data_IF_767966544638
#
_entry.id   IF_767966544638
#
_cell.length_a   1.000
_cell.length_b   1.000
_cell.length_c   1.000
_cell.angle_alpha   90.00
_cell.angle_beta   90.00
_cell.angle_gamma   90.00
#
_symmetry.space_group_name_H-M   'P 1'
#
loop_
_entity.id
_entity.type
_entity.pdbx_description
1 polymer ?
#
# COMPACT_ATOMS: atom_id res chain seq x y z
N UNK A 1 -28.07 -16.08 17.39
CA UNK A 1 -26.63 -16.23 15.82
C UNK A 1 -26.57 -15.06 15.76
N UNK A 2 -25.17 -14.34 15.59
CA UNK A 2 -25.06 -13.17 14.43
C UNK A 2 -25.00 -13.26 13.30
N UNK A 3 -26.17 -12.66 12.75
CA UNK A 3 -26.69 -12.99 11.13
C UNK A 3 -25.64 -12.72 10.06
N UNK A 4 -25.07 -13.28 9.32
CA UNK A 4 -24.00 -13.05 7.89
C UNK A 4 -24.18 -11.85 7.39
N UNK A 5 -23.60 -10.74 7.00
CA UNK A 5 -24.16 -9.91 6.74
C UNK A 5 -23.84 -9.69 4.91
N UNK A 6 -24.88 -9.30 4.18
CA UNK A 6 -24.71 -9.93 2.46
C UNK A 6 -24.41 -8.13 1.79
N UNK A 7 -23.35 -8.34 1.24
CA UNK A 7 -22.77 -7.39 0.39
C UNK A 7 -22.52 -7.17 -1.03
N UNK A 8 -23.65 -7.01 -1.77
CA UNK A 8 -22.77 -7.15 -3.06
C UNK A 8 -22.52 -6.40 -3.90
N UNK A 9 -21.60 -5.36 -3.51
CA UNK A 9 -20.70 -4.78 -4.50
C UNK A 9 -19.31 -5.61 -4.06
N UNK A 10 -19.41 -7.19 -3.15
CA UNK A 10 -17.86 -7.39 -3.25
C UNK A 10 -17.69 -7.98 -4.05
N UNK A 11 -18.68 -8.27 -4.58
CA UNK A 11 -18.35 -9.53 -5.99
C UNK A 11 -17.52 -8.74 -6.82
N UNK A 12 -18.12 -7.77 -7.73
CA UNK A 12 -17.21 -6.66 -8.47
C UNK A 12 -15.86 -6.29 -7.75
N UNK A 13 -15.77 -6.04 -6.46
CA UNK A 13 -14.74 -5.84 -5.95
C UNK A 13 -13.37 -6.77 -5.69
N UNK A 14 -14.26 -8.34 -5.82
CA UNK A 14 -13.52 -9.27 -6.07
C UNK A 14 -12.87 -9.54 -7.19
N UNK A 15 -13.54 -9.29 -8.41
CA UNK A 15 -13.39 -9.78 -9.62
C UNK A 15 -11.96 -8.41 -9.93
N UNK A 16 -12.78 -7.22 -9.79
CA UNK A 16 -11.48 -6.18 -10.11
C UNK A 16 -10.10 -6.46 -9.45
N UNK A 17 -10.32 -6.77 -8.42
CA UNK A 17 -8.80 -6.57 -7.67
C UNK A 17 -8.36 -8.14 -7.92
N UNK A 18 -8.95 -9.27 -8.95
CA UNK A 18 -8.51 -9.86 -9.49
C UNK A 18 -7.66 -10.29 -10.77
N UNK A 19 -8.39 -9.47 -11.60
CA UNK A 19 -7.85 -8.73 -13.19
C UNK A 19 -6.73 -7.82 -12.41
N UNK A 20 -6.65 -6.56 -11.86
CA UNK A 20 -5.36 -6.10 -11.43
C UNK A 20 -4.24 -6.66 -10.12
N UNK A 21 -4.35 -7.84 -10.09
CA UNK A 21 -3.32 -8.30 -9.39
C UNK A 21 -1.57 -7.92 -9.28
N UNK A 22 -1.67 -7.91 -11.12
CA UNK A 22 -0.24 -7.78 -11.53
C UNK A 22 0.09 -5.78 -11.18
N UNK A 23 -0.97 -5.40 -10.92
CA UNK A 23 -1.01 -3.23 -11.17
C UNK A 23 -0.93 -3.49 -9.61
N UNK A 24 -1.51 -4.17 -8.74
CA UNK A 24 -1.19 -4.10 -7.50
C UNK A 24 0.25 -4.59 -7.12
N UNK A 25 0.52 -5.41 -7.67
CA UNK A 25 2.56 -5.75 -6.72
C UNK A 25 3.62 -4.59 -7.52
N UNK A 26 3.03 -4.28 -9.16
CA UNK A 26 3.81 -3.06 -9.23
C UNK A 26 3.50 -2.15 -8.61
N UNK A 27 2.67 -1.36 -8.01
CA UNK A 27 2.32 -0.63 -6.88
C UNK A 27 3.12 -0.81 -5.70
N UNK A 28 3.06 -2.19 -5.10
CA UNK A 28 3.83 -2.51 -3.79
C UNK A 28 5.47 -2.39 -4.26
N UNK A 29 5.33 -2.51 -5.47
CA UNK A 29 7.19 -2.60 -5.96
C UNK A 29 7.85 -0.71 -6.03
N UNK A 30 7.04 -0.47 -6.83
CA UNK A 30 6.89 1.49 -7.04
C UNK A 30 7.38 1.99 -5.45
N UNK A 31 6.54 1.29 -4.67
CA UNK A 31 6.19 2.12 -3.22
C UNK A 31 7.91 2.15 -2.06
N UNK A 32 8.03 0.50 -2.49
CA UNK A 32 9.44 -0.08 -1.55
C UNK A 32 10.53 0.62 -2.54
N UNK A 33 11.37 0.92 -3.72
CA UNK A 33 11.79 1.49 -4.28
C UNK A 33 11.64 2.91 -3.82
N UNK A 34 10.44 3.64 -3.66
CA UNK A 34 10.42 5.04 -3.15
C UNK A 34 11.35 5.20 -1.60
N UNK A 35 10.47 4.08 -1.01
CA UNK A 35 11.39 4.22 0.69
C UNK A 35 12.68 4.23 0.48
N UNK A 36 13.29 2.93 -0.59
CA UNK A 36 14.62 3.07 -0.35
C UNK A 36 15.68 4.59 -0.55
N UNK A 37 14.81 5.00 -1.74
CA UNK A 37 15.40 5.97 -2.58
C UNK A 37 15.20 7.15 -1.17
N UNK A 38 14.09 7.14 -0.52
CA UNK A 38 13.99 8.27 0.54
C UNK A 38 15.15 7.98 1.93
N UNK A 39 15.18 6.83 1.80
CA UNK A 39 16.54 6.21 3.25
C UNK A 39 17.80 6.88 2.49
N UNK A 40 17.61 6.21 0.95
CA UNK A 40 19.33 6.95 0.86
C UNK A 40 19.74 8.60 0.73
N UNK A 41 18.66 9.59 0.48
CA UNK A 41 18.80 10.54 0.08
C UNK A 41 18.61 11.31 1.44
N UNK A 42 18.29 10.67 2.73
CA UNK A 42 18.41 11.05 4.03
C UNK A 42 19.39 10.83 4.93
N UNK A 43 20.31 9.78 4.20
CA UNK A 43 21.79 9.03 4.57
C UNK A 43 22.66 10.23 4.11
N UNK A 44 22.71 10.55 2.20
CA UNK A 44 23.08 11.26 1.77
C UNK A 44 23.24 12.74 2.33
N UNK A 45 21.93 13.23 2.68
CA UNK A 45 22.10 15.09 3.22
C UNK A 45 22.50 14.69 4.97
N UNK A 46 22.59 13.91 5.88
CA UNK A 46 23.20 13.53 6.96
C UNK A 46 24.84 13.39 6.67
N UNK A 47 24.69 12.83 5.68
CA UNK A 47 26.27 12.57 5.23
C UNK A 47 27.36 13.91 4.82
N UNK A 48 26.14 14.76 3.89
CA UNK A 48 26.88 15.96 3.73
C UNK A 48 26.77 17.39 4.43
N UNK A 49 25.92 17.09 5.38
CA UNK A 49 25.99 17.97 6.54
C UNK A 49 26.64 18.04 8.15
N UNK A 50 27.09 16.69 7.95
CA UNK A 50 28.47 15.76 9.16
C UNK A 50 29.38 15.47 8.88
N UNK A 51 29.62 15.26 7.38
CA UNK A 51 30.58 14.48 6.71
C UNK A 51 32.04 15.42 7.39
N UNK A 52 31.75 16.96 7.87
CA UNK A 52 33.18 17.64 7.92
C UNK A 52 33.53 17.43 9.16
N UNK A 53 33.23 17.01 10.22
CA UNK A 53 33.20 17.14 11.46
C UNK A 53 34.08 16.03 12.14
N UNK A 54 34.36 14.36 10.98
CA UNK A 54 35.18 13.61 12.16
C UNK A 54 36.50 13.08 11.09
N UNK A 55 36.64 14.05 10.00
CA UNK A 55 37.93 13.92 9.36
C UNK A 55 38.52 15.05 8.84
N UNK A 56 39.92 15.71 9.32
CA UNK A 56 40.53 17.06 9.00
C UNK A 56 41.11 16.67 8.16
N UNK A 57 40.73 17.91 6.92
CA UNK A 57 41.62 18.03 5.68
C UNK A 57 41.20 16.69 4.50
N UNK A 58 40.19 16.89 4.46
CA UNK A 58 40.20 15.70 2.69
C UNK A 58 39.62 16.32 1.67
N UNK A 59 39.77 17.26 0.86
CA UNK A 59 39.03 16.87 -0.54
C UNK A 59 37.26 18.07 -0.85
N UNK A 60 37.47 19.68 -1.45
CA UNK A 60 36.46 20.16 -1.47
C UNK A 60 35.78 19.22 -3.56
N UNK A 61 36.56 19.00 -4.21
CA UNK A 61 35.69 18.14 -5.00
C UNK A 61 34.79 17.29 -4.22
N UNK A 62 34.52 16.36 -3.42
CA UNK A 62 34.05 15.77 -3.08
C UNK A 62 32.56 16.19 -2.39
N UNK A 63 32.52 17.14 -2.36
CA UNK A 63 31.08 17.55 -1.97
C UNK A 63 30.18 18.21 -3.23
N UNK A 64 30.70 18.68 -4.19
CA UNK A 64 29.99 18.32 -5.54
C UNK A 64 29.19 17.85 -6.00
N UNK A 65 30.53 16.58 -5.92
CA UNK A 65 29.75 15.34 -6.68
C UNK A 65 28.69 14.41 -5.54
N UNK A 66 28.75 14.69 -4.41
CA UNK A 66 27.91 14.00 -3.36
C UNK A 66 26.15 15.09 -3.61
N UNK A 67 26.46 16.17 -3.52
CA UNK A 67 25.15 17.39 -4.29
C UNK A 67 24.91 16.77 -5.43
N UNK A 68 25.49 16.93 -6.79
CA UNK A 68 24.86 16.20 -7.53
C UNK A 68 24.67 14.88 -7.75
N UNK A 69 24.89 13.79 -7.28
CA UNK A 69 24.61 12.73 -6.95
C UNK A 69 22.83 12.73 -6.25
N UNK A 70 23.42 13.48 -5.13
CA UNK A 70 21.54 13.78 -4.53
C UNK A 70 20.93 14.34 -5.01
N UNK A 71 21.16 15.15 -6.38
CA UNK A 71 19.81 16.06 -6.88
C UNK A 71 19.54 14.71 -8.26
N UNK A 72 20.43 13.89 -8.39
CA UNK A 72 19.70 12.78 -9.03
C UNK A 72 19.22 11.65 -8.69
N UNK A 73 19.19 11.66 -7.07
CA UNK A 73 18.16 10.69 -6.35
C UNK A 73 17.17 11.65 -6.46
N UNK A 74 16.94 12.56 -6.15
CA UNK A 74 15.61 13.29 -5.95
C UNK A 74 15.23 13.21 -6.70
N UNK A 75 15.31 13.60 -8.16
CA UNK A 75 15.18 13.43 -9.95
C UNK A 75 14.47 12.34 -10.03
N UNK A 76 14.99 10.93 -9.60
CA UNK A 76 14.87 9.34 -9.72
C UNK A 76 13.51 9.57 -8.70
N UNK A 77 13.86 9.80 -7.28
CA UNK A 77 12.28 9.71 -6.59
C UNK A 77 11.36 9.91 -6.78
N UNK A 78 11.23 11.81 -7.45
CA UNK A 78 10.17 12.31 -8.20
C UNK A 78 9.46 11.45 -9.79
N UNK A 79 10.36 10.71 -10.45
CA UNK A 79 10.07 10.43 -11.70
C UNK A 79 8.86 8.61 -11.01
N UNK A 80 10.03 7.92 -9.83
CA UNK A 80 9.33 6.72 -9.18
C UNK A 80 7.86 7.14 -8.62
N UNK A 81 7.52 8.77 -7.70
CA UNK A 81 6.73 9.13 -7.25
C UNK A 81 5.82 9.44 -8.72
N UNK A 82 5.63 9.69 -9.70
CA UNK A 82 5.12 10.35 -10.87
C UNK A 82 4.15 9.11 -11.59
N UNK A 83 5.19 7.81 -12.03
CA UNK A 83 5.10 6.51 -12.43
C UNK A 83 3.70 5.86 -11.31
N UNK A 84 4.16 5.93 -9.55
CA UNK A 84 3.45 5.68 -9.04
C UNK A 84 1.89 6.17 -8.98
N UNK A 85 1.51 7.35 -8.74
CA UNK A 85 0.73 8.27 -8.89
C UNK A 85 -0.43 8.07 -10.12
N UNK A 86 0.35 7.98 -11.00
CA UNK A 86 -0.62 7.55 -12.28
C UNK A 86 -1.07 6.00 -12.85
N UNK A 87 -0.37 4.79 -12.29
CA UNK A 87 -0.12 3.87 -11.88
C UNK A 87 -1.60 3.49 -11.28
N UNK A 88 -1.77 3.99 -10.18
CA UNK A 88 -2.47 4.15 -8.84
C UNK A 88 -3.57 4.60 -9.25
N UNK A 89 -3.88 5.88 -10.11
CA UNK A 89 -5.08 6.52 -10.80
C UNK A 89 -5.33 5.65 -11.50
N UNK A 90 -5.06 4.75 -12.78
CA UNK A 90 -5.42 4.14 -13.64
C UNK A 90 -6.13 2.58 -12.78
N UNK A 91 -5.36 2.18 -12.04
CA UNK A 91 -5.81 1.27 -10.93
C UNK A 91 -7.21 1.58 -10.11
N UNK A 92 -7.92 2.90 -9.90
CA UNK A 92 -8.52 3.32 -8.86
C UNK A 92 -9.68 3.50 -10.14
N UNK A 93 -9.48 3.98 -11.58
CA UNK A 93 -10.55 4.32 -12.38
C UNK A 93 -11.26 3.03 -13.21
N UNK A 94 -10.61 1.58 -12.44
CA UNK A 94 -10.86 0.35 -12.45
C UNK A 94 -12.46 -0.13 -11.85
N UNK A 95 -12.38 0.47 -10.12
CA UNK A 95 -13.25 0.51 -9.33
C UNK A 95 -14.63 1.45 -9.89
N UNK A 96 -15.30 1.94 -8.66
CA UNK A 96 -15.91 2.86 -8.68
C UNK A 96 -15.49 4.27 -9.22
N UNK A 97 -15.96 5.37 -10.17
CA UNK A 97 -15.42 6.42 -10.65
C UNK A 97 -14.95 7.28 -9.82
N UNK A 98 -16.02 7.97 -8.83
CA UNK A 98 -16.15 8.75 -8.09
C UNK A 98 -15.32 8.34 -6.90
N UNK A 99 -15.84 6.93 -5.70
CA UNK A 99 -15.26 6.62 -4.72
C UNK A 99 -14.22 5.56 -4.64
N UNK A 100 -13.87 5.12 -5.56
CA UNK A 100 -13.05 3.83 -5.65
C UNK A 100 -13.06 2.70 -5.36
N UNK A 101 -13.14 2.00 -4.01
CA UNK A 101 -13.05 1.12 -3.72
C UNK A 101 -13.64 0.81 -2.22
N UNK A 102 -14.70 0.30 -2.02
CA UNK A 102 -15.62 0.18 -1.15
C UNK A 102 -14.77 -0.15 0.05
N UNK A 103 -13.79 -1.24 0.29
CA UNK A 103 -13.20 -1.73 1.49
C UNK A 103 -11.96 -0.93 2.16
N UNK A 104 -11.37 -0.65 1.25
CA UNK A 104 -10.10 -0.14 1.14
C UNK A 104 -9.76 1.84 1.05
N UNK A 105 -9.59 2.41 1.65
CA UNK A 105 -9.37 3.96 1.67
C UNK A 105 -7.89 4.50 1.50
N UNK A 106 -7.15 3.98 0.51
CA UNK A 106 -5.90 3.66 0.02
C UNK A 106 -5.23 2.50 0.76
N UNK A 107 -4.15 2.59 1.72
CA UNK A 107 -3.69 1.48 2.66
C UNK A 107 -4.82 1.36 3.90
N UNK A 108 -5.84 2.47 3.96
CA UNK A 108 -6.21 1.73 5.31
C UNK A 108 -7.56 1.17 5.19
N UNK A 109 -8.33 0.87 6.55
CA UNK A 109 -9.45 0.13 5.79
C UNK A 109 -10.78 1.63 5.82
N UNK A 110 -11.41 1.03 5.00
CA UNK A 110 -12.69 2.13 4.52
C UNK A 110 -13.20 2.25 5.95
N UNK A 111 -14.11 3.73 6.05
CA UNK A 111 -15.09 3.16 7.34
C UNK A 111 -16.32 1.97 7.50
N UNK A 112 -16.48 1.83 6.15
CA UNK A 112 -17.27 0.79 5.47
C UNK A 112 -16.97 -0.57 6.06
N UNK A 113 -15.45 -0.87 6.08
CA UNK A 113 -14.70 -2.45 5.99
C UNK A 113 -15.33 -2.56 8.13
N UNK A 114 -14.30 -0.97 8.42
CA UNK A 114 -14.15 -1.11 9.96
C UNK A 114 -15.59 -1.28 10.81
N UNK A 115 -17.09 -0.67 9.73
CA UNK A 115 -18.54 -1.18 9.99
C UNK A 115 -18.59 -2.68 10.09
N UNK A 116 -18.18 -3.58 9.00
CA UNK A 116 -18.08 -5.18 8.71
C UNK A 116 -17.04 -5.90 9.28
N UNK A 117 -15.76 -5.06 10.09
CA UNK A 117 -14.87 -5.77 10.65
C UNK A 117 -15.83 -5.88 12.13
N UNK A 118 -16.40 -4.97 12.66
CA UNK A 118 -16.84 -4.43 13.89
C UNK A 118 -18.02 -5.43 14.49
N UNK A 119 -19.11 -5.23 12.87
CA UNK A 119 -20.26 -5.73 13.45
C UNK A 119 -21.32 -7.20 12.37
N UNK A 120 -20.09 -7.51 11.48
CA UNK A 120 -20.04 -8.93 10.60
C UNK A 120 -19.30 -9.87 11.20
N UNK A 121 -19.91 -10.89 12.12
CA UNK A 121 -19.47 -12.16 11.98
C UNK A 121 -19.02 -12.61 10.66
N UNK A 122 -19.65 -12.43 10.02
CA UNK A 122 -19.12 -13.40 8.62
C UNK A 122 -19.92 -12.56 7.40
N UNK A 123 -19.20 -12.14 6.39
CA UNK A 123 -19.57 -11.41 5.17
C UNK A 123 -19.53 -12.12 4.07
N UNK A 124 -20.53 -12.27 2.96
CA UNK A 124 -20.54 -12.78 1.27
C UNK A 124 -21.23 -11.68 0.59
N UNK A 125 -20.67 -12.13 -0.24
CA UNK A 125 -21.76 -11.36 -1.80
C UNK A 125 -22.88 -11.61 -1.57
N UNK A 126 -24.00 -13.02 -1.67
CA UNK A 126 -24.50 -13.35 -1.85
C UNK A 126 -25.11 -14.59 -0.62
N UNK A 127 -26.42 -14.61 0.03
CA UNK A 127 -26.87 -15.66 0.74
C UNK A 127 -26.81 -16.93 0.43
N UNK A 128 -27.01 -17.05 -1.02
CA UNK A 128 -26.95 -18.62 -1.60
C UNK A 128 -24.91 -19.10 -0.92
N UNK A 129 -24.36 -17.83 -1.50
CA UNK A 129 -22.68 -18.75 -1.13
C UNK A 129 -22.69 -19.15 0.43
N UNK A 130 -23.45 -19.28 1.38
CA UNK A 130 -23.32 -20.13 2.16
C UNK A 130 -24.34 -21.81 2.36
N UNK A 131 -24.82 -21.79 1.29
CA UNK A 131 -25.70 -22.80 1.22
C UNK A 131 -24.22 -23.96 0.47
N UNK A 132 -23.17 -23.38 -0.22
CA UNK A 132 -21.63 -24.13 -0.54
C UNK A 132 -21.09 -24.99 0.74
N UNK A 133 -21.87 -24.38 1.70
CA UNK A 133 -20.89 -24.98 3.26
C UNK A 133 -21.77 -25.74 3.71
N UNK A 134 -21.37 -26.70 4.62
CA UNK A 134 -22.24 -27.42 5.45
C UNK A 134 -22.47 -26.77 6.78
N UNK A 135 -24.06 -27.34 7.08
CA UNK A 135 -24.23 -26.27 8.12
C UNK A 135 -24.14 -26.14 9.27
N UNK A 136 -23.15 -27.45 9.52
CA UNK A 136 -21.95 -27.65 10.67
C UNK A 136 -20.72 -26.57 10.72
N UNK A 137 -20.51 -25.95 9.93
CA UNK A 137 -19.11 -25.70 9.73
C UNK A 137 -18.79 -24.69 10.77
N UNK A 138 -17.87 -25.12 11.25
CA UNK A 138 -17.20 -23.99 12.33
C UNK A 138 -16.36 -22.63 11.55
N UNK A 139 -16.72 -21.46 11.47
CA UNK A 139 -16.10 -20.39 11.07
C UNK A 139 -15.30 -20.04 11.97
N UNK A 140 -13.55 -19.70 11.44
CA UNK A 140 -12.67 -19.45 12.32
C UNK A 140 -11.98 -17.65 11.62
N UNK A 141 -12.22 -16.79 12.51
CA UNK A 141 -11.42 -15.43 11.57
C UNK A 141 -10.10 -15.43 12.06
N UNK A 142 -9.33 -14.82 11.06
CA UNK A 142 -7.69 -14.43 10.96
C UNK A 142 -7.32 -13.93 12.56
N UNK A 143 -5.92 -14.63 13.03
CA UNK A 143 -5.49 -14.19 13.70
C UNK A 143 -5.08 -12.62 13.57
N UNK A 144 -5.28 -11.05 14.13
CA UNK A 144 -5.17 -10.17 13.86
C UNK A 144 -4.03 -9.88 14.32
N UNK A 145 -2.70 -9.32 13.27
CA UNK A 145 -1.58 -9.35 13.61
C UNK A 145 -1.15 -7.73 13.93
N UNK A 146 -0.32 -7.22 14.84
CA UNK A 146 0.19 -5.89 15.19
C UNK A 146 1.34 -5.44 14.84
N UNK A 147 1.38 -4.24 14.68
CA UNK A 147 2.71 -3.57 13.86
C UNK A 147 4.07 -3.90 14.18
N UNK A 148 4.04 -4.60 15.72
CA UNK A 148 5.32 -4.87 15.84
C UNK A 148 5.44 -6.51 15.76
N UNK A 149 4.98 -7.12 14.94
CA UNK A 149 4.63 -8.54 15.02
C UNK A 149 5.29 -9.07 13.21
N UNK A 150 5.40 -7.67 12.88
CA UNK A 150 5.78 -7.90 11.32
C UNK A 150 7.04 -7.35 11.20
#
# INVERSE_FOLDING_TARGET
MPAPKVVPELEMELEVAAMSMNTQRELQKLRAQRDDLADQIERLEWAIAHGAELLPAAHEPAQDARRAALDALVSQKGQVKARHSATLRAYHEAFHPVWGRLLKTGYQNSRYAHQMDRFACLYTSHVSNLAWYSPCKAYRGRMDIMSHEI
#
